data_IF_640578277012
#
_entry.id   IF_640578277012
#
_cell.length_a   1.000
_cell.length_b   1.000
_cell.length_c   1.000
_cell.angle_alpha   90.00
_cell.angle_beta   90.00
_cell.angle_gamma   90.00
#
_symmetry.space_group_name_H-M   'P 1'
#
loop_
_entity.id
_entity.type
_entity.pdbx_description
1 polymer ?
#
# COMPACT_ATOMS: atom_id res chain seq x y z
N UNK A 1 -14.58 16.39 11.64
CA UNK A 1 -15.25 16.71 10.06
C UNK A 1 -15.29 15.45 8.80
N UNK A 2 -15.59 15.86 8.01
CA UNK A 2 -16.47 14.37 6.71
C UNK A 2 -14.68 14.36 6.14
N UNK A 3 -13.43 14.76 6.09
CA UNK A 3 -12.46 14.76 5.33
C UNK A 3 -12.47 15.35 3.80
N UNK A 4 -13.58 16.15 3.76
CA UNK A 4 -13.25 16.97 2.35
C UNK A 4 -12.20 17.74 2.69
N UNK A 5 -11.25 17.95 1.85
CA UNK A 5 -9.96 18.38 1.32
C UNK A 5 -8.90 17.89 2.01
N UNK A 6 -9.33 16.85 2.38
CA UNK A 6 -8.35 15.96 3.16
C UNK A 6 -7.72 15.02 2.10
N UNK A 7 -6.08 14.83 2.02
CA UNK A 7 -5.14 14.04 1.08
C UNK A 7 -5.00 12.82 2.31
N UNK A 8 -5.45 11.12 1.68
CA UNK A 8 -4.26 10.51 2.70
C UNK A 8 -3.86 9.46 1.83
N UNK A 9 -2.35 9.46 2.51
CA UNK A 9 -1.38 8.38 1.51
C UNK A 9 -1.30 6.97 2.71
N UNK A 10 -1.32 6.18 1.47
CA UNK A 10 -0.63 5.02 2.47
C UNK A 10 0.26 4.16 0.98
N UNK A 11 1.18 3.17 1.37
CA UNK A 11 2.04 2.31 0.42
C UNK A 11 1.30 1.67 -0.10
N UNK A 12 0.22 0.76 0.02
CA UNK A 12 -0.20 -0.44 -0.68
C UNK A 12 -1.83 -0.32 0.22
N UNK A 13 -2.36 -0.79 -0.78
CA UNK A 13 -3.72 -0.58 -0.68
C UNK A 13 -4.09 -2.57 -1.27
N UNK A 14 -4.02 -3.40 0.01
CA UNK A 14 -4.04 -5.05 -0.15
C UNK A 14 -5.26 -4.96 -0.11
N UNK A 15 -6.18 -5.65 0.82
CA UNK A 15 -7.43 -6.55 0.95
C UNK A 15 -8.60 -5.12 1.41
N UNK A 16 -8.01 -3.77 1.62
CA UNK A 16 -9.00 -2.77 1.97
C UNK A 16 -9.08 -2.24 3.01
N UNK A 17 -9.11 -3.55 4.44
CA UNK A 17 -9.67 -3.26 5.51
C UNK A 17 -9.18 -1.82 6.21
N UNK A 18 -8.04 -1.45 6.00
CA UNK A 18 -7.26 -0.38 6.26
C UNK A 18 -8.30 0.91 6.08
N UNK A 19 -8.81 0.93 5.19
CA UNK A 19 -9.32 1.98 4.06
C UNK A 19 -10.37 2.58 4.31
N UNK A 20 -11.40 0.98 5.09
CA UNK A 20 -12.94 0.58 5.21
C UNK A 20 -12.61 1.42 6.49
N UNK A 21 -11.81 1.09 7.33
CA UNK A 21 -12.07 1.81 8.76
C UNK A 21 -11.74 3.56 8.91
N UNK A 22 -10.95 3.57 8.01
CA UNK A 22 -10.44 5.01 7.55
C UNK A 22 -11.65 5.80 6.94
N UNK A 23 -12.75 5.18 6.16
CA UNK A 23 -13.64 5.44 5.80
C UNK A 23 -14.67 5.58 6.50
N UNK A 24 -15.25 5.05 7.55
CA UNK A 24 -15.72 5.66 8.36
C UNK A 24 -15.50 6.54 9.50
N UNK A 25 -14.36 7.47 9.63
CA UNK A 25 -14.24 8.88 10.07
C UNK A 25 -14.08 9.58 9.00
N UNK A 26 -14.01 9.26 7.64
CA UNK A 26 -13.84 10.66 6.83
C UNK A 26 -13.83 10.14 5.31
N UNK A 27 -15.15 9.70 5.27
CA UNK A 27 -15.87 9.13 4.20
C UNK A 27 -15.46 10.28 2.49
N UNK A 28 -14.95 11.45 3.04
CA UNK A 28 -15.03 12.47 1.44
C UNK A 28 -13.21 12.59 1.71
N UNK A 29 -12.67 11.94 1.97
CA UNK A 29 -10.89 11.96 1.63
C UNK A 29 -10.72 11.88 0.59
N UNK A 30 -9.75 12.06 -0.02
CA UNK A 30 -8.77 11.23 -1.18
C UNK A 30 -8.28 10.55 -0.53
N UNK A 31 -8.14 9.51 -1.30
CA UNK A 31 -7.44 8.03 -0.88
C UNK A 31 -6.16 7.95 -2.16
N UNK A 32 -4.76 8.11 -1.61
CA UNK A 32 -4.05 7.91 -2.64
C UNK A 32 -2.84 6.89 -2.30
N UNK A 33 -2.07 6.09 -3.29
CA UNK A 33 -1.79 4.54 -2.75
C UNK A 33 -0.01 4.51 -3.71
N UNK A 34 1.11 4.34 -3.47
CA UNK A 34 1.59 3.68 -4.39
C UNK A 34 1.13 2.68 -5.37
N UNK A 35 0.82 1.19 -4.39
CA UNK A 35 0.82 -0.03 -5.22
C UNK A 35 -0.93 -0.05 -4.73
N UNK A 36 -1.40 -0.83 -5.43
CA UNK A 36 -3.13 -1.32 -5.25
C UNK A 36 -3.25 -2.77 -5.90
N UNK A 37 -3.81 -3.64 -4.71
CA UNK A 37 -3.83 -5.21 -5.32
C UNK A 37 -5.57 -5.03 -5.95
N UNK A 38 -6.16 -5.75 -6.59
CA UNK A 38 -7.67 -5.99 -7.10
C UNK A 38 -8.14 -6.04 -5.86
N UNK A 39 -8.43 -6.67 -5.03
CA UNK A 39 -9.49 -7.04 -3.61
C UNK A 39 -9.63 -5.18 -3.25
N UNK A 40 -8.27 -4.37 -3.01
CA UNK A 40 -8.23 -3.52 -1.92
C UNK A 40 -8.35 -2.00 -3.31
N UNK A 41 -8.62 -2.17 -4.70
CA UNK A 41 -8.15 -1.11 -5.46
C UNK A 41 -9.73 -0.25 -5.98
N UNK A 42 -10.71 -0.48 -5.08
CA UNK A 42 -11.77 0.32 -5.59
C UNK A 42 -12.23 1.24 -4.36
N UNK A 43 -11.18 1.19 -3.48
CA UNK A 43 -11.29 1.60 -2.13
C UNK A 43 -10.37 3.24 -2.32
N UNK A 44 -9.51 2.98 -3.40
CA UNK A 44 -8.27 4.28 -3.87
C UNK A 44 -8.95 5.31 -4.68
N UNK A 45 -9.10 6.28 -4.44
CA UNK A 45 -8.99 7.25 -6.25
C UNK A 45 -8.05 7.55 -6.80
N UNK A 46 -6.39 7.49 -6.34
CA UNK A 46 -5.61 7.52 -6.88
C UNK A 46 -4.73 6.13 -6.62
N UNK A 47 -3.75 5.54 -7.65
CA UNK A 47 -2.86 4.59 -7.19
C UNK A 47 -1.97 4.90 -8.44
N UNK A 48 -0.25 4.46 -8.40
CA UNK A 48 0.94 4.47 -9.49
C UNK A 48 0.82 3.29 -9.94
N UNK A 49 0.55 2.21 -9.39
CA UNK A 49 0.92 0.86 -10.07
C UNK A 49 0.01 -0.15 -9.37
N UNK A 50 -1.09 -1.07 -10.18
CA UNK A 50 -1.97 -2.16 -10.39
C UNK A 50 -0.55 -3.41 -9.99
N UNK A 51 -0.93 -4.42 -8.78
CA UNK A 51 -0.13 -5.47 -8.46
C UNK A 51 -0.99 -7.08 -8.43
N UNK A 52 -0.60 -7.94 -8.53
CA UNK A 52 -1.53 -9.18 -8.13
C UNK A 52 -1.61 -9.39 -7.10
N UNK A 53 -3.02 -10.07 -6.92
CA UNK A 53 -3.02 -10.14 -5.20
C UNK A 53 -2.35 -11.20 -4.53
N UNK A 54 -1.67 -11.80 -5.30
CA UNK A 54 -0.57 -13.40 -4.69
C UNK A 54 0.58 -12.55 -5.20
N UNK A 55 0.98 -11.17 -5.22
CA UNK A 55 2.32 -10.40 -4.99
C UNK A 55 2.64 -10.27 -3.41
N UNK A 56 3.80 -10.33 -3.02
CA UNK A 56 4.12 -10.44 -1.81
C UNK A 56 5.20 -9.24 -2.24
N UNK A 57 4.89 -7.82 -1.56
CA UNK A 57 5.79 -7.18 -1.66
C UNK A 57 6.74 -6.45 -0.68
N UNK A 58 8.29 -6.58 -1.21
CA UNK A 58 9.17 -5.89 -0.18
C UNK A 58 9.31 -4.74 -0.22
N UNK A 59 9.17 -3.79 0.82
CA UNK A 59 9.18 -2.28 0.79
C UNK A 59 11.05 -2.13 1.11
N UNK A 60 11.55 -0.76 0.28
CA UNK A 60 12.55 -0.72 1.05
C UNK A 60 12.80 -0.62 2.58
N UNK A 61 11.99 -0.39 3.18
CA UNK A 61 12.03 0.07 4.59
C UNK A 61 12.09 -1.60 5.39
N UNK A 62 11.51 -2.45 4.97
CA UNK A 62 11.31 -3.69 5.27
C UNK A 62 12.71 -4.44 4.76
N UNK A 63 13.18 -4.34 3.71
CA UNK A 63 14.75 -4.51 3.92
C UNK A 63 15.72 -3.80 4.51
N UNK A 64 17.26 -4.86 4.93
CA UNK A 64 18.07 -4.08 5.77
C UNK A 64 19.26 -5.01 4.56
N UNK A 65 20.20 -3.96 4.60
CA UNK A 65 21.70 -4.58 4.38
C UNK A 65 22.38 -5.70 4.95
N UNK A 66 22.63 -7.13 4.41
CA UNK A 66 22.88 -7.90 5.41
C UNK A 66 24.30 -8.36 4.47
N UNK A 67 25.21 -9.05 5.15
CA UNK A 67 26.07 -9.92 4.15
C UNK A 67 25.06 -11.39 3.63
N UNK A 68 26.05 -10.94 2.24
CA UNK A 68 25.47 -12.45 2.17
C UNK A 68 26.92 -13.21 1.15
N UNK A 69 26.88 -14.61 1.87
CA UNK A 69 28.01 -15.35 1.44
C UNK A 69 28.56 -15.86 0.77
N UNK A 70 29.44 -15.52 -0.64
CA UNK A 70 29.64 -16.06 -1.78
C UNK A 70 29.60 -17.60 -2.00
N UNK A 71 28.70 -18.08 -3.03
CA UNK A 71 28.27 -19.12 -3.77
C UNK A 71 29.61 -20.08 -3.69
N UNK A 72 30.75 -19.76 -3.82
CA UNK A 72 31.82 -20.50 -3.91
C UNK A 72 33.14 -19.87 -3.23
N UNK A 73 34.11 -20.09 -2.52
CA UNK A 73 35.34 -20.05 -1.79
C UNK A 73 35.21 -20.14 -0.61
N UNK A 74 35.00 -21.29 0.07
CA UNK A 74 35.20 -22.22 1.38
C UNK A 74 36.30 -22.80 0.92
#
# INVERSE_FOLDING_TARGET
GDGAGVLIVDDLVDTGRTLEVVRQHLPRAHVATVYAKPMGRAQVNTFVTEVSQDTWIFFPWDMALQYVEPYRGA
#
